data_IF_015182486999
#
_entry.id   IF_015182486999
#
_cell.length_a   1.000
_cell.length_b   1.000
_cell.length_c   1.000
_cell.angle_alpha   90.00
_cell.angle_beta   90.00
_cell.angle_gamma   90.00
#
_symmetry.space_group_name_H-M   'P 1'
#
loop_
_entity.id
_entity.type
_entity.pdbx_description
1 polymer ?
#
# COMPACT_ATOMS: atom_id res chain seq x y z
N UNK A 1 0.48 -77.54 32.86
CA UNK A 1 -0.38 -76.14 32.94
C UNK A 1 -0.60 -75.76 31.71
N UNK A 2 -1.63 -76.43 31.09
CA UNK A 2 -1.65 -76.23 29.52
C UNK A 2 -2.69 -74.85 29.66
N UNK A 3 -2.17 -73.40 29.36
CA UNK A 3 -2.95 -72.42 29.09
C UNK A 3 -4.61 -72.35 28.04
N UNK A 4 -5.66 -72.56 28.36
CA UNK A 4 -7.02 -72.40 27.30
C UNK A 4 -6.63 -71.09 26.78
N UNK A 5 -5.81 -71.10 25.34
CA UNK A 5 -6.41 -69.82 24.56
C UNK A 5 -7.47 -70.02 24.15
N UNK A 6 -8.37 -69.15 24.28
CA UNK A 6 -9.76 -68.95 23.70
C UNK A 6 -9.54 -68.20 22.50
N UNK A 7 -9.52 -69.03 21.04
CA UNK A 7 -9.53 -67.91 20.02
C UNK A 7 -10.67 -67.11 20.10
N UNK A 8 -10.22 -66.05 19.18
CA UNK A 8 -11.67 -65.32 18.84
C UNK A 8 -12.61 -65.64 18.02
N UNK A 9 -13.86 -65.14 17.98
CA UNK A 9 -15.01 -65.63 17.22
C UNK A 9 -14.77 -64.69 15.99
N UNK A 10 -15.39 -65.58 14.67
CA UNK A 10 -15.52 -64.45 13.44
C UNK A 10 -16.78 -63.49 13.66
N UNK A 11 -17.35 -63.49 14.20
CA UNK A 11 -17.97 -62.19 14.68
C UNK A 11 -17.67 -61.40 15.63
N UNK A 12 -16.65 -61.48 16.75
CA UNK A 12 -15.92 -60.48 17.51
C UNK A 12 -15.40 -59.76 16.82
N UNK A 13 -14.37 -60.93 15.43
CA UNK A 13 -13.53 -60.01 14.49
C UNK A 13 -14.17 -59.74 13.88
N UNK A 14 -15.33 -59.38 13.15
CA UNK A 14 -16.28 -58.72 12.51
C UNK A 14 -16.80 -57.17 13.09
N UNK A 15 -17.44 -56.80 14.14
CA UNK A 15 -17.89 -56.20 15.29
C UNK A 15 -16.16 -55.05 15.12
N UNK A 16 -15.21 -55.90 15.25
CA UNK A 16 -14.03 -54.63 16.11
C UNK A 16 -13.54 -54.23 14.54
N UNK A 17 -13.77 -54.83 13.58
CA UNK A 17 -13.20 -54.13 11.91
C UNK A 17 -14.33 -53.03 12.05
N UNK A 18 -15.49 -53.81 11.86
CA UNK A 18 -16.64 -52.32 11.77
C UNK A 18 -16.39 -51.24 12.50
N UNK A 19 -16.15 -51.42 14.27
CA UNK A 19 -15.81 -50.20 14.48
C UNK A 19 -14.73 -49.87 14.43
N UNK A 20 -13.74 -50.46 14.32
CA UNK A 20 -12.58 -49.99 13.45
C UNK A 20 -12.72 -49.03 12.34
N UNK A 21 -13.32 -49.12 11.01
CA UNK A 21 -13.79 -48.99 9.92
C UNK A 21 -14.48 -47.65 10.30
N UNK A 22 -15.63 -47.48 11.13
CA UNK A 22 -16.34 -46.43 11.55
C UNK A 22 -14.98 -45.23 12.16
N UNK A 23 -14.00 -45.75 13.07
CA UNK A 23 -13.51 -44.56 14.07
C UNK A 23 -12.33 -44.13 13.13
N UNK A 24 -11.77 -44.73 11.68
CA UNK A 24 -10.86 -44.26 10.85
C UNK A 24 -11.68 -43.35 10.38
N UNK A 25 -12.56 -43.57 9.93
CA UNK A 25 -13.72 -42.67 8.76
C UNK A 25 -13.64 -41.68 9.34
N UNK A 26 -14.41 -41.17 10.77
CA UNK A 26 -14.30 -39.79 11.46
C UNK A 26 -12.71 -39.05 11.99
N UNK A 27 -11.90 -39.67 11.80
CA UNK A 27 -10.34 -39.40 12.27
C UNK A 27 -9.66 -38.99 11.33
N UNK A 28 -10.07 -39.58 9.98
CA UNK A 28 -9.33 -39.10 8.65
C UNK A 28 -10.53 -37.61 7.98
N UNK A 29 -11.10 -37.32 8.39
CA UNK A 29 -12.09 -36.37 8.14
C UNK A 29 -11.64 -35.04 8.98
N UNK A 30 -11.31 -35.79 10.04
CA UNK A 30 -10.50 -34.64 11.61
C UNK A 30 -9.14 -34.27 11.17
N UNK A 31 -8.64 -34.78 10.43
CA UNK A 31 -7.13 -34.84 10.10
C UNK A 31 -6.70 -34.01 8.72
N UNK A 32 -7.67 -34.16 8.32
CA UNK A 32 -7.60 -33.56 6.79
C UNK A 32 -8.34 -31.91 6.94
N UNK A 33 -9.19 -31.69 7.72
CA UNK A 33 -9.70 -30.09 7.98
C UNK A 33 -8.60 -29.41 9.02
N UNK A 34 -7.78 -30.23 10.07
CA UNK A 34 -6.38 -29.75 10.56
C UNK A 34 -5.37 -29.06 9.23
N UNK A 35 -5.33 -30.24 8.68
CA UNK A 35 -4.32 -30.15 7.44
C UNK A 35 -4.63 -29.00 6.99
N UNK A 36 -5.33 -28.53 6.17
CA UNK A 36 -6.27 -27.29 6.07
C UNK A 36 -6.38 -26.36 6.48
N UNK A 37 -6.91 -26.24 7.70
CA UNK A 37 -6.28 -24.75 8.40
C UNK A 37 -5.26 -24.82 8.84
N UNK A 38 -4.04 -25.60 9.34
CA UNK A 38 -2.83 -25.00 9.14
C UNK A 38 -2.07 -24.54 8.10
N UNK A 39 -2.40 -24.99 6.57
CA UNK A 39 -1.84 -24.39 5.39
C UNK A 39 -2.44 -23.40 5.43
N UNK A 40 -3.64 -23.19 6.20
CA UNK A 40 -4.19 -21.10 5.85
C UNK A 40 -3.37 -20.75 6.84
N UNK A 41 -3.41 -20.52 8.14
CA UNK A 41 -2.63 -20.13 9.05
C UNK A 41 -1.10 -20.28 8.68
N UNK A 42 -0.35 -21.30 8.11
CA UNK A 42 0.97 -20.46 7.80
C UNK A 42 0.85 -19.54 6.42
N UNK A 43 -0.24 -19.54 5.92
CA UNK A 43 -0.09 -18.52 4.56
C UNK A 43 -0.20 -17.25 4.63
N UNK A 44 -0.93 -17.14 6.01
CA UNK A 44 -1.49 -15.49 6.78
C UNK A 44 0.17 -15.46 7.00
N UNK A 45 0.54 -16.46 7.90
CA UNK A 45 1.74 -15.56 8.72
C UNK A 45 3.16 -15.28 7.49
N UNK A 46 2.76 -16.11 6.40
CA UNK A 46 3.75 -15.55 5.45
C UNK A 46 3.41 -14.33 4.85
N UNK A 47 2.42 -14.09 4.42
CA UNK A 47 1.58 -13.03 4.28
C UNK A 47 2.24 -11.73 5.12
N UNK A 48 2.44 -12.19 6.16
CA UNK A 48 2.72 -10.89 7.02
C UNK A 48 4.09 -10.70 7.52
N UNK A 49 5.22 -11.75 7.19
CA UNK A 49 6.30 -12.05 6.82
C UNK A 49 6.98 -11.28 5.76
N UNK A 50 6.04 -11.57 4.76
CA UNK A 50 6.42 -10.60 3.49
C UNK A 50 6.10 -8.89 3.72
N UNK A 51 5.17 -8.90 4.43
CA UNK A 51 4.72 -7.07 5.18
C UNK A 51 5.43 -6.50 5.53
N UNK A 52 5.73 -7.25 6.83
CA UNK A 52 7.40 -6.10 7.00
C UNK A 52 8.86 -6.40 6.71
N UNK A 53 8.79 -7.05 5.76
CA UNK A 53 10.01 -7.09 4.73
C UNK A 53 9.99 -6.02 3.80
N UNK A 54 8.69 -5.90 3.36
CA UNK A 54 8.56 -4.76 2.33
C UNK A 54 8.56 -3.43 2.97
N UNK A 55 8.23 -3.32 4.35
CA UNK A 55 8.24 -2.16 5.59
C UNK A 55 9.96 -2.06 5.66
N UNK A 56 10.40 -3.27 5.58
CA UNK A 56 12.15 -2.60 5.85
C UNK A 56 12.59 -2.44 4.58
N UNK A 57 12.41 -3.17 3.49
CA UNK A 57 12.50 -2.49 2.44
C UNK A 57 12.23 -0.84 2.05
N UNK A 58 11.03 -0.59 2.39
CA UNK A 58 10.62 0.76 2.01
C UNK A 58 12.06 1.85 2.84
N UNK A 59 11.73 1.50 3.82
CA UNK A 59 12.80 2.32 4.90
C UNK A 59 13.89 2.22 4.53
N UNK A 60 14.60 1.09 3.61
CA UNK A 60 15.93 1.61 2.94
C UNK A 60 15.93 1.59 1.98
N UNK A 61 15.09 1.76 1.24
CA UNK A 61 14.99 2.11 -0.48
C UNK A 61 14.36 3.00 -0.80
N UNK A 62 13.29 3.88 0.04
CA UNK A 62 11.97 5.09 -0.10
C UNK A 62 11.30 4.36 -1.54
N UNK A 63 10.89 3.35 -1.48
CA UNK A 63 10.32 2.55 -2.86
C UNK A 63 9.71 1.55 -2.47
N UNK A 64 8.85 1.01 -2.71
CA UNK A 64 8.70 -0.82 -2.93
C UNK A 64 9.25 -1.33 -3.97
N UNK A 65 9.66 -2.42 -3.62
CA UNK A 65 10.28 -3.29 -5.14
C UNK A 65 9.34 -3.81 -6.64
N UNK A 66 10.33 -3.75 -7.15
CA UNK A 66 9.69 -4.62 -8.48
C UNK A 66 9.34 -6.44 -8.31
N UNK A 67 8.21 -6.73 -8.81
CA UNK A 67 7.50 -8.00 -8.64
C UNK A 67 9.23 -8.88 -9.33
N UNK A 68 9.27 -9.92 -8.88
CA UNK A 68 10.43 -10.95 -9.51
C UNK A 68 9.71 -11.51 -10.36
N UNK A 69 10.38 -12.32 -11.12
CA UNK A 69 10.05 -13.14 -12.31
C UNK A 69 9.43 -14.24 -12.14
N UNK A 70 8.35 -14.69 -12.83
CA UNK A 70 7.27 -15.72 -11.67
C UNK A 70 7.46 -16.85 -12.79
N UNK A 71 8.27 -17.14 -14.06
CA UNK A 71 8.96 -18.09 -14.88
C UNK A 71 10.36 -18.71 -14.63
N UNK A 72 10.86 -17.99 -13.54
CA UNK A 72 12.60 -18.24 -13.78
C UNK A 72 12.27 -19.41 -12.44
N UNK A 73 13.14 -20.35 -12.75
CA UNK A 73 13.45 -21.87 -12.32
C UNK A 73 14.62 -21.20 -11.40
N UNK A 74 14.66 -22.07 -10.21
CA UNK A 74 15.90 -22.48 -9.29
C UNK A 74 17.52 -22.45 -10.33
N UNK A 75 18.08 -21.64 -9.72
CA UNK A 75 19.62 -21.42 -10.01
C UNK A 75 19.50 -20.40 -11.75
N UNK A 76 18.32 -20.15 -11.85
CA UNK A 76 18.82 -19.09 -13.11
C UNK A 76 19.01 -17.52 -12.19
N UNK A 77 19.77 -16.77 -13.05
CA UNK A 77 20.09 -15.67 -13.28
C UNK A 77 19.07 -14.24 -12.96
N UNK A 78 18.60 -13.83 -11.71
CA UNK A 78 17.81 -13.08 -11.35
C UNK A 78 16.44 -13.71 -10.34
N UNK A 79 16.57 -15.11 -10.12
CA UNK A 79 15.86 -15.73 -9.49
C UNK A 79 15.24 -15.15 -8.14
N UNK A 80 14.14 -15.08 -7.59
CA UNK A 80 13.63 -14.83 -6.71
C UNK A 80 14.02 -12.62 -6.46
N UNK A 81 14.88 -11.97 -7.32
CA UNK A 81 15.35 -10.83 -7.16
C UNK A 81 14.24 -9.82 -8.21
N UNK A 82 14.39 -8.89 -7.51
CA UNK A 82 13.39 -7.55 -8.28
C UNK A 82 14.00 -8.04 -9.72
N UNK A 83 12.50 -7.57 -10.73
CA UNK A 83 12.77 -7.16 -12.34
C UNK A 83 12.79 -5.96 -12.12
N UNK A 84 14.32 -5.36 -12.13
CA UNK A 84 14.83 -3.69 -12.29
C UNK A 84 15.50 -4.10 -13.67
N UNK A 85 15.28 -3.09 -14.36
CA UNK A 85 16.69 -2.85 -15.41
C UNK A 85 15.94 -0.81 -15.32
N UNK A 86 16.98 -0.36 -15.51
CA UNK A 86 17.77 1.02 -15.70
C UNK A 86 16.72 1.79 -14.42
N UNK A 87 16.49 1.62 -13.30
CA UNK A 87 15.31 2.37 -12.62
C UNK A 87 13.83 1.68 -12.74
N UNK A 88 13.83 1.08 -13.41
CA UNK A 88 11.57 0.76 -13.91
C UNK A 88 11.72 -0.88 -13.84
N UNK A 89 10.79 -0.49 -13.33
CA UNK A 89 10.05 -2.09 -13.57
C UNK A 89 10.05 -3.13 -14.44
N UNK A 90 10.85 -4.18 -14.97
CA UNK A 90 10.14 -4.59 -16.39
C UNK A 90 9.50 -5.76 -16.17
N UNK A 91 8.09 -4.78 -17.18
CA UNK A 91 6.70 -5.73 -16.44
C UNK A 91 6.30 -6.85 -17.48
N UNK A 92 6.83 -7.10 -18.32
CA UNK A 92 6.90 -8.52 -19.35
C UNK A 92 8.28 -9.65 -20.00
N UNK A 93 8.24 -10.86 -19.65
CA UNK A 93 9.18 -11.50 -19.93
C UNK A 93 8.64 -12.04 -21.85
N UNK A 94 10.10 -12.39 -22.11
CA UNK A 94 9.62 -13.24 -23.20
C UNK A 94 9.53 -14.77 -22.66
N UNK A 95 9.31 -15.84 -23.52
CA UNK A 95 8.57 -17.09 -23.04
C UNK A 95 10.37 -17.58 -22.68
N UNK A 96 11.17 -17.35 -23.37
CA UNK A 96 12.73 -17.55 -23.08
C UNK A 96 13.88 -16.90 -22.22
N UNK A 97 13.11 -16.02 -21.08
CA UNK A 97 13.26 -15.43 -20.00
C UNK A 97 14.11 -14.28 -20.29
N UNK A 98 14.03 -13.70 -21.33
CA UNK A 98 14.92 -12.18 -21.85
C UNK A 98 13.43 -11.13 -21.15
N UNK A 99 14.14 -9.81 -21.19
CA UNK A 99 13.32 -8.86 -20.33
C UNK A 99 12.76 -8.50 -21.53
N UNK A 100 11.38 -7.98 -21.84
CA UNK A 100 10.75 -7.15 -22.88
C UNK A 100 10.98 -5.90 -21.44
N UNK A 101 11.87 -5.27 -22.46
CA UNK A 101 11.88 -3.70 -22.12
C UNK A 101 10.80 -2.83 -22.91
N UNK A 102 9.29 -3.41 -22.37
CA UNK A 102 8.48 -2.45 -22.70
C UNK A 102 8.03 -1.54 -21.51
N UNK A 103 7.77 -0.50 -22.00
CA UNK A 103 7.54 0.72 -20.33
C UNK A 103 6.64 0.15 -19.96
N UNK A 104 6.15 -0.09 -18.60
CA UNK A 104 5.22 -0.47 -17.89
C UNK A 104 3.69 0.08 -18.53
N UNK A 105 3.24 -0.29 -19.65
CA UNK A 105 2.14 0.46 -20.35
C UNK A 105 0.65 0.39 -19.76
N UNK A 106 1.20 0.21 -18.25
CA UNK A 106 -0.06 -0.39 -17.14
C UNK A 106 0.49 0.51 -15.84
N UNK A 107 -0.71 0.88 -15.17
CA UNK A 107 -0.22 1.33 -13.71
C UNK A 107 0.30 0.30 -12.84
N UNK A 108 0.02 -1.00 -12.99
CA UNK A 108 0.52 -1.74 -12.27
C UNK A 108 1.47 -2.98 -13.06
N UNK A 109 1.95 -3.22 -12.12
CA UNK A 109 2.94 -4.87 -12.28
C UNK A 109 2.68 -5.73 -11.91
N UNK A 110 3.19 -7.06 -12.17
CA UNK A 110 2.43 -8.21 -11.69
C UNK A 110 3.60 -9.12 -11.77
N UNK A 111 4.02 -10.01 -11.05
CA UNK A 111 5.19 -11.33 -11.03
C UNK A 111 4.87 -11.80 -9.54
N UNK A 112 6.22 -12.46 -8.73
CA UNK A 112 5.94 -13.39 -7.83
C UNK A 112 6.61 -12.23 -6.54
N UNK A 113 6.78 -12.62 -5.52
CA UNK A 113 7.54 -11.87 -4.24
C UNK A 113 8.44 -12.10 -4.46
N UNK A 114 9.42 -10.59 -4.33
CA UNK A 114 10.95 -10.70 -4.89
C UNK A 114 11.43 -11.01 -3.42
N UNK A 115 11.51 -12.26 -2.89
CA UNK A 115 12.05 -12.70 -1.73
C UNK A 115 13.61 -12.44 -1.50
N UNK A 116 14.59 -12.40 -2.64
CA UNK A 116 16.18 -12.33 -2.44
C UNK A 116 16.28 -10.84 -2.32
N UNK A 117 15.24 -9.90 -2.97
CA UNK A 117 15.45 -8.33 -2.96
C UNK A 117 15.01 -7.95 -1.07
N UNK A 118 13.98 -9.10 -0.93
CA UNK A 118 13.41 -8.47 0.58
C UNK A 118 14.45 -9.13 1.61
N UNK A 119 15.47 -9.57 1.50
CA UNK A 119 16.47 -10.73 2.56
C UNK A 119 14.98 -11.79 3.05
N UNK A 120 14.37 -12.30 2.28
CA UNK A 120 13.51 -13.43 2.49
C UNK A 120 14.22 -14.87 2.35
N UNK A 121 13.68 -15.68 2.75
CA UNK A 121 14.05 -17.04 2.43
C UNK A 121 13.02 -17.11 1.22
N UNK A 122 13.29 -18.45 0.12
CA UNK A 122 12.67 -18.85 -0.86
C UNK A 122 11.32 -19.53 -0.52
N UNK A 123 11.64 -20.05 0.98
CA UNK A 123 10.41 -20.57 2.16
C UNK A 123 9.08 -19.80 2.04
N UNK A 124 9.41 -18.35 2.44
CA UNK A 124 8.88 -17.47 2.83
C UNK A 124 8.19 -16.86 1.54
N UNK A 125 8.46 -17.18 0.33
CA UNK A 125 8.09 -16.88 -1.06
C UNK A 125 6.75 -18.00 -1.12
N UNK A 126 6.07 -19.20 -0.60
CA UNK A 126 5.53 -20.08 -0.73
C UNK A 126 5.02 -19.72 -0.04
N UNK A 127 3.56 -20.35 -0.63
CA UNK A 127 2.44 -20.31 0.42
C UNK A 127 2.54 -21.89 1.08
N UNK A 128 1.13 -21.59 2.30
CA UNK A 128 1.25 -23.15 3.24
C UNK A 128 0.55 -24.35 1.97
N UNK A 129 0.09 -24.22 0.78
CA UNK A 129 -0.32 -24.95 -0.30
C UNK A 129 1.30 -25.17 -1.49
N UNK A 130 2.31 -24.89 -1.19
CA UNK A 130 3.56 -24.80 -1.75
C UNK A 130 3.57 -23.79 -3.02
N UNK A 131 2.57 -23.08 -3.50
CA UNK A 131 2.27 -21.90 -4.85
C UNK A 131 3.43 -20.77 -4.17
N UNK A 132 3.94 -19.85 -5.17
CA UNK A 132 4.30 -19.16 -5.29
C UNK A 132 3.41 -17.87 -5.24
N UNK A 133 3.59 -17.24 -3.82
CA UNK A 133 2.81 -15.66 -3.87
C UNK A 133 2.85 -15.07 -5.00
N UNK A 134 1.80 -14.87 -6.03
CA UNK A 134 1.34 -13.35 -6.95
C UNK A 134 1.45 -12.04 -6.05
N UNK A 135 2.69 -11.44 -6.68
CA UNK A 135 2.64 -9.99 -5.89
C UNK A 135 2.46 -8.95 -7.33
N UNK A 136 1.28 -8.12 -6.95
CA UNK A 136 1.27 -7.06 -7.69
C UNK A 136 1.46 -5.95 -7.21
N UNK A 137 2.10 -4.58 -7.50
CA UNK A 137 2.42 -3.42 -7.16
C UNK A 137 1.95 -2.24 -8.29
N UNK A 138 1.73 -0.94 -7.82
CA UNK A 138 1.55 0.01 -8.46
C UNK A 138 3.14 0.59 -8.99
N UNK A 139 2.90 0.95 -10.17
CA UNK A 139 4.36 1.14 -10.99
C UNK A 139 4.87 2.77 -10.16
N UNK A 140 4.07 3.13 -9.85
CA UNK A 140 4.32 4.42 -9.19
C UNK A 140 5.82 4.78 -8.30
N UNK A 141 4.82 3.35 -7.12
CA UNK A 141 5.34 3.17 -6.21
C UNK A 141 6.98 2.54 -6.02
N UNK A 142 7.41 2.04 -7.09
CA UNK A 142 8.09 1.15 -7.69
C UNK A 142 9.41 2.37 -8.52
N UNK A 143 9.28 3.33 -8.86
CA UNK A 143 10.02 4.02 -9.15
C UNK A 143 11.51 4.56 -8.68
N UNK A 144 12.21 4.25 -9.72
CA UNK A 144 13.92 4.39 -8.54
C UNK A 144 14.48 5.84 -9.94
N UNK A 145 13.94 6.29 -11.25
CA UNK A 145 14.74 7.33 -11.90
C UNK A 145 14.63 8.25 -11.73
N UNK A 146 14.37 8.76 -10.89
CA UNK A 146 14.35 10.48 -10.21
C UNK A 146 14.28 10.43 -8.49
N UNK A 147 15.11 10.95 -8.29
CA UNK A 147 15.81 10.72 -6.71
C UNK A 147 15.03 11.77 -5.86
N UNK A 148 14.13 12.71 -7.48
CA UNK A 148 12.92 13.81 -6.29
C UNK A 148 11.53 12.53 -6.07
N UNK A 149 11.24 11.54 -7.29
CA UNK A 149 10.04 10.84 -7.05
C UNK A 149 10.49 9.95 -5.98
N UNK A 150 11.28 9.20 -5.98
CA UNK A 150 11.42 8.15 -4.68
C UNK A 150 11.07 8.17 -3.49
N UNK A 151 11.15 10.03 -3.29
CA UNK A 151 11.19 10.30 -1.96
C UNK A 151 9.36 10.66 -2.16
N UNK A 152 9.21 11.04 -2.96
CA UNK A 152 7.55 11.72 -3.50
C UNK A 152 6.49 10.84 -3.05
N UNK A 153 6.56 9.48 -3.53
CA UNK A 153 5.30 8.63 -3.79
C UNK A 153 5.38 8.36 -2.17
N UNK A 154 6.25 8.06 -1.07
CA UNK A 154 6.30 7.26 0.03
C UNK A 154 6.44 7.81 1.14
N UNK A 155 7.01 9.29 1.10
CA UNK A 155 6.62 10.14 2.42
C UNK A 155 5.55 11.08 2.35
N UNK A 156 4.66 11.05 1.36
CA UNK A 156 3.24 11.39 1.59
C UNK A 156 2.31 10.28 1.65
N UNK A 157 1.39 9.86 2.85
CA UNK A 157 -0.06 8.81 2.61
C UNK A 157 -0.51 9.43 1.69
N UNK A 158 -0.53 10.74 1.34
CA UNK A 158 -1.57 11.29 0.09
C UNK A 158 -1.04 11.14 -0.87
N UNK A 159 0.18 10.91 -1.25
CA UNK A 159 1.01 10.98 -2.31
C UNK A 159 0.98 9.62 -3.16
N UNK A 160 0.44 8.50 -2.15
CA UNK A 160 1.16 7.58 -2.63
C UNK A 160 -0.33 7.12 -2.78
N UNK A 161 -1.10 6.95 -3.98
CA UNK A 161 -2.27 6.36 -5.28
C UNK A 161 -2.24 5.56 -4.94
N UNK A 162 -3.13 4.31 -4.77
CA UNK A 162 -2.84 2.75 -5.07
C UNK A 162 -3.36 3.08 -6.55
N UNK A 163 -3.03 1.85 -7.02
CA UNK A 163 -3.43 1.65 -8.46
C UNK A 163 -4.34 0.49 -8.67
N UNK A 164 -4.39 -0.30 -7.77
CA UNK A 164 -5.21 -1.87 -7.35
C UNK A 164 -6.73 -1.21 -6.62
N UNK A 165 -8.11 -2.11 -7.47
CA UNK A 165 -9.29 -2.13 -7.22
C UNK A 165 -9.21 -3.57 -6.07
N UNK A 166 -9.99 -3.39 -5.28
CA UNK A 166 -10.76 -4.50 -4.83
C UNK A 166 -11.92 -4.71 -4.51
N UNK A 167 -12.54 -5.81 -5.10
CA UNK A 167 -13.84 -6.04 -5.19
C UNK A 167 -14.45 -7.12 -3.98
N UNK A 168 -15.66 -7.27 -4.18
CA UNK A 168 -16.33 -8.31 -3.57
C UNK A 168 -16.58 -9.53 -3.87
N UNK A 169 -17.03 -9.19 -5.53
CA UNK A 169 -17.88 -10.43 -6.63
C UNK A 169 -17.03 -9.97 -7.90
N UNK A 170 -17.46 -11.09 -8.82
CA UNK A 170 -16.81 -10.89 -10.07
C UNK A 170 -17.65 -9.81 -10.57
N UNK A 171 -17.01 -8.99 -11.74
CA UNK A 171 -17.71 -8.51 -12.97
C UNK A 171 -18.08 -9.43 -13.87
N UNK A 172 -19.30 -9.18 -14.65
CA UNK A 172 -20.43 -10.19 -15.03
C UNK A 172 -19.81 -10.75 -16.64
N UNK A 173 -18.75 -9.94 -16.60
CA UNK A 173 -17.76 -10.04 -18.17
C UNK A 173 -16.62 -10.31 -17.70
N UNK A 174 -15.58 -11.26 -17.78
CA UNK A 174 -14.19 -11.14 -17.52
C UNK A 174 -13.15 -9.85 -18.81
N UNK A 175 -12.77 -8.86 -17.97
CA UNK A 175 -12.09 -7.91 -19.34
C UNK A 175 -12.90 -6.80 -19.13
N UNK A 176 -14.39 -6.70 -19.02
CA UNK A 176 -15.43 -5.29 -18.46
C UNK A 176 -15.10 -4.96 -17.57
N UNK A 177 -15.80 -3.30 -17.58
CA UNK A 177 -15.71 -2.68 -16.40
C UNK A 177 -16.94 -3.32 -15.56
N UNK A 178 -16.06 -3.20 -13.93
CA UNK A 178 -17.47 -3.62 -13.37
C UNK A 178 -18.57 -2.72 -13.09
N UNK A 179 -19.58 -3.38 -13.44
CA UNK A 179 -20.62 -2.39 -13.45
C UNK A 179 -21.06 -2.26 -11.86
N UNK A 180 -21.65 -1.35 -11.75
CA UNK A 180 -22.13 0.10 -10.38
C UNK A 180 -22.96 -0.89 -9.25
N UNK A 181 -22.90 -1.91 -8.41
CA UNK A 181 -23.09 -2.76 -7.56
C UNK A 181 -22.15 -3.40 -7.09
N UNK A 182 -20.97 -3.26 -7.17
CA UNK A 182 -19.87 -3.71 -6.44
C UNK A 182 -19.34 -2.94 -5.44
N UNK A 183 -19.11 -3.26 -4.33
CA UNK A 183 -19.08 -2.93 -3.03
C UNK A 183 -17.33 -3.30 -3.05
N UNK A 184 -17.01 -1.67 -3.39
CA UNK A 184 -15.43 -1.84 -3.25
C UNK A 184 -15.01 -1.26 -1.53
N UNK A 185 -14.04 -2.54 -1.11
CA UNK A 185 -14.02 -2.17 0.68
C UNK A 185 -13.51 -1.03 0.47
N UNK A 186 -13.17 -0.16 -0.14
CA UNK A 186 -12.74 1.31 0.34
C UNK A 186 -13.81 2.39 -0.50
N UNK A 187 -14.52 3.11 0.11
CA UNK A 187 -15.72 4.09 -0.10
C UNK A 187 -14.97 5.52 0.28
N UNK A 188 -14.24 6.69 -0.28
CA UNK A 188 -15.14 6.82 -1.57
C UNK A 188 -14.08 6.52 -2.52
N UNK A 189 -14.24 6.02 -3.76
CA UNK A 189 -13.95 5.57 -5.09
C UNK A 189 -12.94 6.71 -5.02
N UNK A 190 -11.43 5.85 -5.06
CA UNK A 190 -10.08 6.70 -5.75
C UNK A 190 -9.29 7.37 -4.08
N UNK A 191 -9.87 6.87 -2.83
CA UNK A 191 -8.89 6.98 -1.62
C UNK A 191 -7.74 6.15 -1.09
N UNK A 192 -8.82 4.70 -1.72
CA UNK A 192 -8.59 3.67 -0.91
C UNK A 192 -7.93 2.66 -1.83
N UNK A 193 -7.52 2.88 -2.98
CA UNK A 193 -6.67 1.40 -3.54
C UNK A 193 -5.68 1.01 -3.32
N UNK A 194 -5.46 -0.34 -3.15
CA UNK A 194 -4.71 -0.58 -2.63
C UNK A 194 -3.12 -0.78 -3.45
N UNK A 195 -2.09 -0.01 -2.72
CA UNK A 195 -0.71 -0.09 -3.47
C UNK A 195 -0.05 -1.15 -4.14
N UNK A 196 0.12 -2.43 -3.45
CA UNK A 196 0.34 -3.78 -3.70
C UNK A 196 -0.72 -4.76 -2.94
N UNK A 197 -0.90 -5.78 -4.08
CA UNK A 197 -1.41 -7.46 -3.57
C UNK A 197 -1.00 -8.32 -3.67
N UNK A 198 -0.53 -9.31 -2.50
CA UNK A 198 0.04 -10.49 -2.33
C UNK A 198 -1.00 -11.74 -2.63
N UNK A 199 -0.92 -12.44 -3.28
CA UNK A 199 -1.92 -13.66 -3.42
C UNK A 199 -1.34 -14.89 -3.23
N UNK A 200 -2.32 -15.81 -2.53
CA UNK A 200 -2.18 -17.30 -2.32
C UNK A 200 -3.26 -17.90 -3.02
N UNK A 201 -3.03 -18.32 -4.18
CA UNK A 201 -3.66 -19.08 -5.34
C UNK A 201 -4.68 -21.00 -4.54
N UNK A 202 -4.52 -20.71 -2.97
CA UNK A 202 -4.87 -21.51 -2.46
C UNK A 202 -5.09 -22.67 -2.41
N UNK A 203 -5.89 -23.85 -2.00
CA UNK A 203 -5.71 -25.46 -2.18
C UNK A 203 -5.75 -25.85 -3.77
N UNK A 204 -6.24 -25.04 -4.95
CA UNK A 204 -6.95 -25.49 -5.79
C UNK A 204 -5.69 -25.39 -6.72
N UNK A 205 -4.73 -24.16 -6.26
CA UNK A 205 -3.55 -23.69 -6.64
C UNK A 205 -3.35 -23.27 -8.34
N UNK A 206 -4.93 -22.90 -9.09
CA UNK A 206 -5.10 -22.14 -9.85
C UNK A 206 -4.09 -21.17 -10.63
N UNK A 207 -3.65 -20.70 -11.49
CA UNK A 207 -3.07 -19.54 -12.00
C UNK A 207 -1.50 -19.18 -11.34
N UNK A 208 -1.54 -19.95 -10.27
CA UNK A 208 -0.03 -19.82 -9.34
C UNK A 208 0.80 -20.37 -10.21
N UNK A 209 2.06 -19.88 -9.90
CA UNK A 209 3.59 -20.27 -10.40
C UNK A 209 4.15 -21.15 -9.40
N UNK A 210 4.44 -22.06 -9.73
CA UNK A 210 5.33 -23.90 -8.91
C UNK A 210 6.54 -22.96 -8.60
N UNK A 211 7.47 -23.60 -7.44
CA UNK A 211 9.11 -23.31 -7.11
C UNK A 211 9.81 -23.65 -8.51
N UNK A 212 9.55 -24.51 -9.79
CA UNK A 212 10.39 -24.56 -10.45
C UNK A 212 9.76 -23.51 -11.74
N UNK A 213 8.86 -22.40 -11.71
CA UNK A 213 9.22 -21.26 -12.74
C UNK A 213 7.60 -21.84 -13.44
N UNK A 214 6.89 -23.19 -13.65
CA UNK A 214 5.85 -23.41 -13.94
C UNK A 214 4.37 -22.77 -13.71
N UNK A 215 3.59 -22.31 -14.97
CA UNK A 215 2.54 -21.77 -13.68
C UNK A 215 1.30 -22.80 -14.35
N UNK A 216 0.68 -23.23 -13.20
CA UNK A 216 -0.54 -23.91 -12.91
C UNK A 216 -1.62 -23.89 -13.57
N UNK A 217 -2.99 -24.96 -13.99
CA UNK A 217 -3.88 -24.34 -14.90
C UNK A 217 -4.72 -23.04 -14.41
N UNK A 218 -5.31 -22.37 -15.25
CA UNK A 218 -5.73 -21.34 -15.10
C UNK A 218 -7.11 -21.35 -14.69
N UNK A 219 -7.89 -20.87 -13.29
CA UNK A 219 -8.98 -21.18 -13.24
C UNK A 219 -10.27 -20.72 -13.84
N UNK A 220 -11.07 -21.81 -14.21
CA UNK A 220 -12.32 -21.62 -15.16
C UNK A 220 -13.55 -20.73 -14.24
N UNK A 221 -13.53 -20.66 -12.63
CA UNK A 221 -14.41 -20.01 -11.99
C UNK A 221 -14.05 -18.08 -12.19
N UNK A 222 -14.81 -17.42 -12.25
CA UNK A 222 -14.76 -15.74 -12.85
C UNK A 222 -13.50 -15.29 -11.57
N UNK A 223 -14.42 -15.50 -10.38
CA UNK A 223 -13.61 -14.93 -9.40
C UNK A 223 -12.38 -14.81 -9.22
N UNK A 224 -11.78 -16.48 -9.32
CA UNK A 224 -10.11 -16.93 -8.88
C UNK A 224 -9.82 -16.54 -10.56
N UNK A 225 -10.58 -15.93 -11.84
CA UNK A 225 -9.91 -15.74 -12.97
C UNK A 225 -9.37 -14.24 -12.82
N UNK A 226 -10.09 -13.34 -11.87
CA UNK A 226 -10.00 -12.20 -11.99
C UNK A 226 -8.88 -11.92 -10.82
N UNK A 227 -8.41 -12.76 -10.20
CA UNK A 227 -6.97 -13.00 -9.63
C UNK A 227 -5.67 -13.09 -10.55
N UNK A 228 -6.16 -13.76 -11.36
CA UNK A 228 -4.70 -14.36 -12.30
C UNK A 228 -4.58 -13.61 -13.75
N UNK A 229 -5.66 -12.17 -13.97
CA UNK A 229 -5.81 -12.13 -15.46
C UNK A 229 -4.66 -10.79 -15.77
N UNK A 230 -4.16 -10.64 -14.53
CA UNK A 230 -2.36 -9.56 -14.11
C UNK A 230 -3.59 -8.23 -14.51
N UNK A 231 -4.58 -7.69 -14.56
CA UNK A 231 -4.99 -6.62 -14.95
C UNK A 231 -4.90 -6.04 -13.44
N UNK A 232 -5.35 -4.56 -13.27
CA UNK A 232 -5.55 -3.90 -11.52
C UNK A 232 -6.60 -4.50 -10.78
N UNK A 233 -7.34 -5.25 -10.91
CA UNK A 233 -8.49 -5.43 -10.43
C UNK A 233 -8.36 -6.89 -9.13
N UNK A 234 -8.77 -7.02 -8.35
CA UNK A 234 -8.40 -8.14 -7.70
C UNK A 234 -10.03 -8.41 -6.76
N UNK A 235 -10.78 -9.73 -6.64
CA UNK A 235 -12.23 -10.04 -5.73
C UNK A 235 -11.05 -11.03 -4.61
N UNK A 236 -11.87 -10.62 -3.33
CA UNK A 236 -11.83 -10.65 -2.21
C UNK A 236 -13.12 -11.11 -1.75
N UNK A 237 -13.46 -12.31 -1.45
CA UNK A 237 -14.59 -13.13 -0.62
C UNK A 237 -13.96 -14.65 -0.01
N UNK A 238 -15.23 -15.09 0.81
CA UNK A 238 -15.35 -16.04 1.76
C UNK A 238 -15.00 -17.26 0.98
N UNK A 239 -14.66 -18.46 1.36
CA UNK A 239 -14.25 -19.50 0.46
C UNK A 239 -15.83 -20.13 -0.20
N UNK A 240 -15.41 -20.30 -1.21
CA UNK A 240 -16.58 -21.73 -2.13
C UNK A 240 -16.28 -22.55 -2.99
N UNK A 241 -17.20 -23.54 -2.40
CA UNK A 241 -16.46 -24.76 -3.09
C UNK A 241 -18.08 -25.12 -4.43
N UNK A 242 -18.76 -24.23 -4.56
CA UNK A 242 -19.80 -24.06 -5.86
C UNK A 242 -18.54 -24.51 -7.26
N UNK A 243 -19.07 -25.80 -7.62
CA UNK A 243 -18.99 -25.75 -9.12
C UNK A 243 -18.43 -24.70 -10.30
N UNK A 244 -19.49 -23.96 -9.76
CA UNK A 244 -19.58 -23.73 -11.16
C UNK A 244 -18.84 -21.92 -10.86
N UNK A 245 -18.39 -21.69 -9.85
CA UNK A 245 -17.46 -20.41 -9.89
C UNK A 245 -16.71 -21.04 -7.83
N UNK A 246 -15.85 -22.05 -8.05
CA UNK A 246 -14.86 -22.09 -6.74
C UNK A 246 -14.49 -20.95 -6.66
N UNK A 247 -14.08 -20.58 -4.83
CA UNK A 247 -13.10 -19.86 -4.51
C UNK A 247 -12.08 -20.15 -3.54
N UNK A 248 -11.04 -19.84 -3.60
CA UNK A 248 -10.31 -20.27 -2.46
C UNK A 248 -9.19 -19.66 -2.16
N UNK A 249 -9.06 -18.57 -3.27
CA UNK A 249 -8.27 -17.58 -3.22
C UNK A 249 -7.78 -16.63 -1.73
N UNK A 250 -6.64 -16.80 -1.22
CA UNK A 250 -6.46 -15.58 -0.30
C UNK A 250 -5.31 -14.43 -0.89
N UNK A 251 -6.12 -13.30 -1.02
CA UNK A 251 -5.68 -11.85 -1.44
C UNK A 251 -5.72 -10.83 0.29
N UNK A 252 -4.48 -10.30 -0.32
CA UNK A 252 -3.91 -9.45 0.59
C UNK A 252 -3.24 -8.46 0.40
N UNK A 253 -4.11 -7.21 -0.05
CA UNK A 253 -4.26 -6.50 -0.29
C UNK A 253 -3.69 -5.02 1.00
N UNK A 254 -2.87 -4.56 0.41
CA UNK A 254 -1.81 -3.06 1.60
C UNK A 254 -2.19 -1.65 0.46
N UNK A 255 -3.03 -1.40 1.66
CA UNK A 255 -3.12 0.54 1.37
C UNK A 255 -1.71 1.21 1.69
N UNK A 256 -1.67 2.69 1.07
CA UNK A 256 -0.31 3.17 1.59
C UNK A 256 -0.26 3.18 3.17
N UNK A 257 -1.07 3.69 3.50
CA UNK A 257 -1.48 3.53 5.55
C UNK A 257 -0.87 2.74 5.86
N UNK A 258 -1.13 1.02 5.02
CA UNK A 258 -1.08 -0.07 5.70
C UNK A 258 0.27 -0.14 6.02
N UNK A 259 1.45 0.41 5.19
CA UNK A 259 2.47 0.26 5.08
C UNK A 259 3.55 1.84 5.65
N UNK A 260 2.74 2.28 5.40
CA UNK A 260 3.49 4.13 5.70
C UNK A 260 3.43 4.36 7.73
N UNK A 261 2.33 4.24 7.80
CA UNK A 261 1.73 4.60 8.98
C UNK A 261 2.64 3.85 10.63
N UNK A 262 3.12 2.55 10.33
CA UNK A 262 3.76 2.04 11.07
C UNK A 262 5.13 2.42 11.18
N UNK A 263 5.80 3.11 10.45
CA UNK A 263 7.04 3.48 9.66
C UNK A 263 7.44 4.73 10.46
N UNK A 264 6.44 5.62 10.16
CA UNK A 264 6.07 6.86 10.12
C UNK A 264 6.44 7.19 12.10
N UNK A 265 5.51 6.45 12.52
CA UNK A 265 4.98 6.31 14.10
C UNK A 265 6.53 5.63 14.80
N UNK A 266 6.91 4.71 14.09
CA UNK A 266 8.25 4.51 14.63
C UNK A 266 9.60 5.16 14.42
N UNK A 267 9.12 6.62 13.65
CA UNK A 267 10.31 7.17 13.14
C UNK A 267 10.97 6.47 12.32
N UNK A 268 10.74 5.44 11.87
CA UNK A 268 11.54 4.70 10.51
C UNK A 268 11.49 5.55 9.60
N UNK A 269 10.58 6.31 9.16
CA UNK A 269 10.57 6.89 7.70
C UNK A 269 9.86 8.80 8.68
N UNK A 270 10.42 9.75 7.56
CA UNK A 270 9.84 11.04 7.88
C UNK A 270 8.57 11.30 7.24
N UNK A 271 7.65 11.75 8.56
CA UNK A 271 5.84 12.27 8.10
C UNK A 271 6.32 13.55 7.52
N UNK A 272 6.80 13.71 6.15
CA UNK A 272 6.76 15.24 5.87
C UNK A 272 5.72 15.97 5.18
N UNK A 273 4.21 15.26 5.51
CA UNK A 273 2.74 16.18 6.13
C UNK A 273 3.16 16.80 6.92
N UNK A 274 3.53 16.34 8.24
CA UNK A 274 3.53 16.78 9.47
C UNK A 274 5.05 17.91 9.63
N UNK A 275 5.88 17.90 8.88
CA UNK A 275 6.85 18.74 8.91
C UNK A 275 6.62 20.16 7.93
N UNK A 276 5.80 19.46 7.14
CA UNK A 276 5.05 20.69 6.14
C UNK A 276 4.15 21.67 7.05
N UNK A 277 3.61 20.96 8.03
CA UNK A 277 2.40 21.59 8.56
C UNK A 277 2.95 22.32 9.62
N UNK A 278 3.85 21.65 10.20
CA UNK A 278 4.69 22.22 11.28
C UNK A 278 5.74 23.96 10.68
N UNK A 279 6.19 23.69 9.86
CA UNK A 279 6.61 24.78 8.99
C UNK A 279 6.29 25.78 8.73
N UNK A 280 4.68 25.75 8.53
CA UNK A 280 3.91 26.44 7.92
C UNK A 280 2.84 27.38 9.19
N UNK A 281 3.20 26.22 10.32
CA UNK A 281 2.90 26.63 11.64
C UNK A 281 3.58 27.59 12.05
N UNK A 282 4.67 27.34 12.32
CA UNK A 282 5.82 28.23 12.09
C UNK A 282 6.14 29.44 11.48
N UNK A 283 5.89 29.55 10.54
CA UNK A 283 5.68 30.63 9.18
C UNK A 283 4.66 31.65 9.81
N UNK A 284 3.32 30.66 10.01
CA UNK A 284 2.09 31.70 10.46
C UNK A 284 2.55 32.57 11.76
N UNK A 285 3.22 31.74 12.90
CA UNK A 285 3.22 32.17 14.00
C UNK A 285 4.22 33.58 14.12
N UNK A 286 5.32 33.55 13.05
CA UNK A 286 6.55 34.38 12.86
C UNK A 286 5.56 35.70 12.36
N UNK A 287 4.83 35.63 11.34
CA UNK A 287 3.85 36.53 10.50
C UNK A 287 3.09 37.47 11.48
N UNK A 288 2.35 36.58 12.55
CA UNK A 288 1.56 37.12 13.62
C UNK A 288 2.67 37.77 14.40
N UNK A 289 3.85 37.43 15.10
CA UNK A 289 4.74 38.18 15.85
C UNK A 289 5.32 39.14 15.10
N UNK A 290 5.78 39.34 13.73
CA UNK A 290 5.73 41.03 13.47
C UNK A 290 4.57 41.39 12.71
N UNK A 291 3.73 41.18 12.37
CA UNK A 291 2.50 42.05 12.49
C UNK A 291 2.01 42.75 13.95
N UNK A 292 1.92 41.87 14.82
CA UNK A 292 1.62 42.60 16.45
C UNK A 292 2.94 43.74 16.44
N UNK A 293 4.18 43.12 16.14
CA UNK A 293 5.06 44.15 16.32
C UNK A 293 5.09 45.77 15.81
N UNK A 294 4.77 45.78 14.45
CA UNK A 294 4.72 46.62 13.29
C UNK A 294 3.24 47.13 13.05
N UNK A 295 2.25 47.24 14.38
CA UNK A 295 0.93 47.30 14.59
C UNK A 295 1.11 48.63 14.77
N UNK A 296 -0.49 49.55 13.76
CA UNK A 296 -0.16 50.74 13.79
C UNK A 296 -1.71 51.37 14.19
N UNK A 297 -1.88 52.56 14.63
CA UNK A 297 -3.12 52.79 14.73
C UNK A 297 -3.78 53.09 16.25
N UNK A 298 -4.77 53.10 16.96
CA UNK A 298 -4.74 53.18 18.34
C UNK A 298 -5.90 52.25 18.89
N UNK A 299 -5.90 51.65 20.68
CA UNK A 299 -6.79 51.15 21.13
C UNK A 299 -8.20 50.93 20.13
N UNK A 300 -8.75 50.16 19.80
CA UNK A 300 -10.08 49.97 19.51
C UNK A 300 -9.58 49.73 17.81
N UNK A 301 -8.88 50.15 17.28
CA UNK A 301 -8.58 50.20 15.37
C UNK A 301 -7.19 50.15 15.13
N UNK A 302 -6.20 49.23 15.47
CA UNK A 302 -5.45 48.88 15.28
C UNK A 302 -5.53 47.75 13.56
N UNK A 303 -4.51 48.84 13.02
CA UNK A 303 -4.31 47.45 11.85
C UNK A 303 -2.69 46.89 11.93
N UNK A 304 -2.56 45.63 11.37
CA UNK A 304 -1.93 44.41 11.72
C UNK A 304 -0.88 44.24 10.37
N UNK A 305 -0.12 44.42 10.00
CA UNK A 305 0.57 44.66 8.72
C UNK A 305 0.92 43.39 8.40
N UNK A 306 0.63 42.36 6.87
CA UNK A 306 0.76 41.41 6.53
C UNK A 306 2.49 41.12 5.68
N UNK A 307 3.51 40.66 6.14
CA UNK A 307 4.90 41.05 5.01
C UNK A 307 4.18 40.37 3.82
N UNK A 308 4.61 40.96 2.67
CA UNK A 308 5.10 40.77 1.14
C UNK A 308 6.03 39.57 1.26
N UNK A 309 6.80 38.96 2.01
CA UNK A 309 7.78 37.84 1.66
C UNK A 309 8.32 37.57 3.37
N UNK A 310 8.41 36.37 3.45
CA UNK A 310 8.75 35.56 4.21
C UNK A 310 9.90 35.47 4.78
N UNK A 311 11.04 35.68 4.16
CA UNK A 311 12.34 36.01 3.61
C UNK A 311 13.11 37.18 4.88
N UNK A 312 12.21 38.53 5.64
CA UNK A 312 12.42 39.20 6.69
C UNK A 312 12.08 38.36 8.05
N UNK A 313 11.51 37.94 7.97
CA UNK A 313 11.01 36.89 8.98
C UNK A 313 12.36 36.16 9.86
N UNK A 314 11.96 36.33 11.42
CA UNK A 314 13.15 35.71 12.08
C UNK A 314 12.52 34.05 12.45
N UNK A 315 12.61 33.36 11.18
CA UNK A 315 12.03 32.32 10.87
C UNK A 315 13.36 30.80 11.74
N UNK A 316 12.93 29.73 12.43
CA UNK A 316 13.91 28.85 12.96
C UNK A 316 14.49 28.44 11.57
N UNK A 317 15.88 27.66 11.64
CA UNK A 317 16.28 27.61 10.09
C UNK A 317 15.93 25.79 10.05
N UNK A 318 15.64 26.09 8.38
CA UNK A 318 14.80 25.15 7.27
C UNK A 318 13.40 24.88 7.64
N UNK A 319 13.03 26.21 7.89
CA UNK A 319 11.72 26.55 8.07
C UNK A 319 11.31 26.89 6.78
N UNK A 320 12.12 27.85 6.21
CA UNK A 320 11.36 28.36 4.91
C UNK A 320 11.52 27.32 3.90
N UNK A 321 12.34 26.30 4.00
CA UNK A 321 12.77 25.07 3.02
C UNK A 321 12.03 24.37 3.21
N UNK A 322 10.82 23.01 2.56
CA UNK A 322 10.43 22.37 2.47
C UNK A 322 11.54 20.92 2.48
N UNK A 323 10.63 19.84 2.72
CA UNK A 323 11.05 18.60 3.10
C UNK A 323 12.23 18.34 1.66
N UNK A 324 11.66 18.47 0.35
CA UNK A 324 12.12 18.63 -0.72
C UNK A 324 13.55 18.80 -0.96
N UNK A 325 13.83 20.27 -0.10
CA UNK A 325 14.87 21.40 -0.74
C UNK A 325 14.55 22.52 -0.81
N UNK A 326 13.04 22.86 -1.61
CA UNK A 326 12.59 24.31 -2.26
C UNK A 326 12.22 25.09 -1.43
N UNK A 327 12.32 26.29 -1.86
CA UNK A 327 11.58 27.49 -0.65
C UNK A 327 10.25 27.47 -0.65
N UNK A 328 9.52 27.49 0.43
CA UNK A 328 8.19 27.49 0.53
C UNK A 328 7.74 28.73 -0.56
N UNK A 329 6.52 28.54 -1.35
CA UNK A 329 6.16 29.83 -2.41
C UNK A 329 5.06 30.10 -1.53
N UNK A 330 5.54 31.11 -0.82
CA UNK A 330 4.33 32.57 -0.20
C UNK A 330 3.74 33.22 -0.84
N UNK A 331 2.57 33.89 -0.59
CA UNK A 331 1.69 34.75 -1.34
C UNK A 331 1.25 35.52 0.19
N UNK A 332 0.98 36.91 -0.25
CA UNK A 332 -0.01 37.94 0.71
C UNK A 332 -0.80 38.07 -0.30
N UNK A 333 -2.04 38.03 0.30
CA UNK A 333 -3.14 38.50 -0.58
C UNK A 333 -3.76 39.85 -0.12
N UNK A 334 -3.35 40.02 1.30
CA UNK A 334 -4.06 41.34 2.02
C UNK A 334 -2.83 42.18 2.57
N UNK A 335 -2.79 43.56 2.93
CA UNK A 335 -1.39 43.90 2.77
C UNK A 335 -1.51 44.36 4.33
N UNK A 336 -2.80 44.09 5.12
CA UNK A 336 -2.97 44.48 6.31
C UNK A 336 -4.40 43.59 7.01
N UNK A 337 -4.47 43.79 8.45
CA UNK A 337 -5.58 43.10 9.06
C UNK A 337 -6.12 44.17 9.46
N UNK A 338 -7.19 44.78 9.70
CA UNK A 338 -7.90 45.99 10.54
C UNK A 338 -9.57 45.00 10.78
N UNK A 339 -9.80 46.38 11.27
CA UNK A 339 -11.77 45.79 11.90
C UNK A 339 -12.58 45.52 10.53
N UNK A 340 -11.91 46.06 9.48
CA UNK A 340 -13.04 46.05 8.19
C UNK A 340 -12.39 44.98 6.84
N UNK A 341 -11.33 44.00 7.62
CA UNK A 341 -10.64 42.87 7.01
C UNK A 341 -11.68 41.44 6.82
N UNK A 342 -12.57 41.23 5.93
CA UNK A 342 -13.55 40.09 6.00
C UNK A 342 -12.94 38.74 6.56
N UNK A 343 -13.80 38.32 7.15
CA UNK A 343 -12.99 37.16 8.15
C UNK A 343 -12.86 35.96 7.35
N UNK A 344 -13.29 35.87 6.08
CA UNK A 344 -13.83 34.76 5.29
C UNK A 344 -12.22 34.64 4.21
N UNK A 345 -12.13 36.05 4.49
CA UNK A 345 -10.84 36.16 3.20
C UNK A 345 -9.21 35.51 3.59
N UNK A 346 -8.94 34.53 2.31
CA UNK A 346 -7.13 34.78 2.76
C UNK A 346 -6.84 35.87 3.09
N UNK A 347 -5.70 35.69 3.83
CA UNK A 347 -4.63 36.84 4.54
C UNK A 347 -3.39 36.28 3.29
N UNK A 348 -2.97 35.40 3.39
CA UNK A 348 -1.85 34.49 3.16
C UNK A 348 -2.13 33.58 2.32
N UNK A 349 -1.39 32.72 1.71
CA UNK A 349 -1.14 31.21 1.23
C UNK A 349 0.54 30.66 1.37
N UNK A 350 0.79 29.96 1.64
CA UNK A 350 2.05 28.97 1.57
C UNK A 350 1.85 27.45 1.14
N UNK A 351 3.00 27.79 -0.37
CA UNK A 351 2.42 26.19 -1.03
C UNK A 351 4.00 25.78 -0.98
N UNK A 352 4.53 24.19 -0.92
CA UNK A 352 5.07 23.38 -1.02
C UNK A 352 4.87 22.77 -2.33
N UNK A 353 6.15 22.85 -2.97
CA UNK A 353 5.87 22.16 -4.85
C UNK A 353 5.91 21.21 -4.79
N UNK A 354 6.16 20.27 -3.70
CA UNK A 354 6.10 18.95 -3.43
C UNK A 354 7.26 17.81 -4.14
N UNK A 355 6.93 16.95 -4.44
CA UNK A 355 7.98 16.12 -4.73
C UNK A 355 8.94 16.05 -6.16
N UNK A 356 7.87 16.93 -6.96
CA UNK A 356 8.05 16.97 -8.53
C UNK A 356 9.18 18.10 -8.27
N UNK A 357 9.11 18.84 -7.15
CA UNK A 357 9.58 20.35 -7.38
C UNK A 357 9.18 21.20 -7.97
N UNK A 358 8.32 20.97 -8.74
CA UNK A 358 7.29 22.13 -9.84
C UNK A 358 5.85 23.03 -9.49
N UNK A 359 6.24 24.08 -9.67
CA UNK A 359 4.84 24.88 -9.41
C UNK A 359 3.43 24.10 -10.20
N UNK A 360 2.59 23.47 -9.87
CA UNK A 360 1.49 22.87 -10.38
C UNK A 360 -0.20 23.61 -10.07
N UNK A 361 0.84 25.04 -9.68
CA UNK A 361 -0.99 26.01 -9.06
C UNK A 361 -1.55 25.74 -8.17
N UNK A 362 -0.88 24.63 -6.94
CA UNK A 362 -1.37 24.56 -6.10
C UNK A 362 -2.44 23.06 -6.14
N UNK A 363 -2.04 22.31 -7.35
CA UNK A 363 -2.57 21.12 -7.43
C UNK A 363 -1.85 20.04 -7.81
N UNK A 364 -2.06 18.78 -8.17
CA UNK A 364 -1.43 18.27 -8.19
C UNK A 364 -0.59 16.82 -6.79
N UNK A 365 1.06 17.26 -6.82
CA UNK A 365 1.53 16.98 -5.67
C UNK A 365 1.70 18.63 -4.59
N UNK A 366 1.19 19.55 -5.63
CA UNK A 366 1.92 20.33 -4.53
C UNK A 366 1.18 20.65 -3.32
N UNK A 367 1.05 21.42 -2.14
CA UNK A 367 0.89 21.15 -1.08
C UNK A 367 0.37 22.62 -0.31
N UNK A 368 -0.53 23.02 -0.77
CA UNK A 368 -1.10 24.75 -0.56
C UNK A 368 -1.82 24.55 1.00
N UNK A 369 -1.53 25.71 1.14
CA UNK A 369 -2.57 25.96 2.77
C UNK A 369 -2.64 27.98 3.10
N UNK A 370 -3.82 28.04 2.48
CA UNK A 370 -4.78 29.23 2.90
C UNK A 370 -4.84 29.45 4.45
N UNK A 371 -4.48 30.58 4.76
CA UNK A 371 -4.36 31.18 6.42
C UNK A 371 -5.40 32.21 6.25
N UNK A 372 -6.82 32.32 6.91
CA UNK A 372 -7.85 33.11 6.30
C UNK A 372 -7.89 34.39 7.59
N UNK A 373 -8.04 35.39 7.44
CA UNK A 373 -8.10 36.64 8.19
C UNK A 373 -8.89 35.97 9.95
N UNK A 374 -9.88 35.39 9.51
CA UNK A 374 -10.41 35.34 10.85
C UNK A 374 -9.66 34.12 11.81
N UNK A 375 -8.79 33.19 11.06
CA UNK A 375 -7.82 32.41 11.52
C UNK A 375 -6.32 33.63 13.25
N UNK A 376 -5.94 34.78 11.85
CA UNK A 376 -5.14 35.55 12.37
C UNK A 376 -6.04 36.15 13.59
N UNK A 377 -6.77 36.69 13.37
CA UNK A 377 -7.91 37.82 14.02
C UNK A 377 -8.15 36.66 15.39
N UNK A 378 -8.51 35.11 15.33
CA UNK A 378 -8.55 34.48 16.77
C UNK A 378 -7.34 34.70 17.68
N UNK A 379 -6.10 34.60 16.69
CA UNK A 379 -4.65 34.23 17.70
C UNK A 379 -4.27 35.62 18.17
N UNK A 380 -4.62 36.47 17.31
CA UNK A 380 -4.10 38.42 17.78
C UNK A 380 -5.04 38.66 18.75
N UNK A 381 -6.24 38.33 18.63
CA UNK A 381 -7.42 38.54 19.65
C UNK A 381 -7.29 37.95 20.64
N UNK A 382 -6.53 36.74 20.97
CA UNK A 382 -6.47 36.02 22.15
C UNK A 382 -4.72 36.37 23.04
N UNK A 383 -4.17 36.99 22.23
CA UNK A 383 -2.73 36.99 22.73
C UNK A 383 -1.82 38.79 23.25
N UNK A 384 -3.31 39.73 22.62
CA UNK A 384 -2.47 41.09 22.69
C UNK A 384 -3.76 41.61 23.58
N UNK A 385 -4.64 41.32 24.72
CA UNK A 385 -4.75 41.93 25.91
C UNK A 385 -4.18 42.15 27.10
#
# INVERSE_FOLDING_TARGET
MLSNQKGFSLVELAIVLVIIGLLLTVALKAGISQIQSTRIATTKQKQDIIKLALMNFISSNNRLPCPAIAGLAPNTAGYGIEALNKGVCTGTFNADGSVVIGAATGTVVTGIVPWGSLALSDENATDGFYNRFTYQVAVAATNTTSTTNRVAGLNTISGLKGAISIHSGTPTVLGAPIAGNQTNFCVPVGTCSAVLVIVSHGSNGFGAYNANGGQNQLPTGADELENTNKDSKFVIKDFSDNPANPYDDMVFALTASDLLTPLTNHGSIQDYNAIINENISNIKNAIIADAVKNRSGTSGSYSYPIPNSIAALSLPSNTSIDPWGVNYNYNSTIGSIDSGSSPSSTAFSVTSYGPNMADDSGVGDDIQRDITVNQLQDIIGKGVW
#
